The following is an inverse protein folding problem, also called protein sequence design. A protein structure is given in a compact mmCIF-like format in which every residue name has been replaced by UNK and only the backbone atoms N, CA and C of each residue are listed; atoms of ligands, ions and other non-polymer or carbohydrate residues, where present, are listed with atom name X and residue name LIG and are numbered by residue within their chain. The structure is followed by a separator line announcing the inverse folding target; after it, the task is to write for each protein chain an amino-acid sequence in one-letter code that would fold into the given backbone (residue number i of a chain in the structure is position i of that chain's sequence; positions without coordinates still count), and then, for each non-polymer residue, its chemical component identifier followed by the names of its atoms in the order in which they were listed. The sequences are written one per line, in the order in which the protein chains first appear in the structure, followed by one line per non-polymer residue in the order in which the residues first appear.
data_IF_272840412241
#
_entry.id   IF_272840412241
#
_cell.length_a   1.000
_cell.length_b   1.000
_cell.length_c   1.000
_cell.angle_alpha   90.00
_cell.angle_beta   90.00
_cell.angle_gamma   90.00
#
_symmetry.space_group_name_H-M   'P 1'
#
loop_
_entity.id
_entity.type
_entity.pdbx_description
1 polymer ?
#
# COMPACT_ATOMS: atom_id res chain seq x y z
N UNK A 1 3.22 -19.09 -2.07
CA UNK A 1 3.67 -19.12 -0.65
C UNK A 1 4.52 -19.27 -0.30
N UNK A 2 4.94 -21.05 -0.27
CA UNK A 2 6.54 -21.36 0.35
C UNK A 2 7.73 -20.25 -0.66
N UNK A 3 7.55 -20.29 -1.94
CA UNK A 3 8.94 -19.69 -2.61
C UNK A 3 9.01 -18.01 -2.11
N UNK A 4 7.40 -17.22 -2.24
CA UNK A 4 7.67 -15.98 -1.43
C UNK A 4 8.26 -15.89 0.03
N UNK A 5 7.83 -17.04 0.70
CA UNK A 5 8.50 -17.02 1.87
C UNK A 5 9.99 -17.08 1.70
N UNK A 6 10.15 -18.16 0.97
CA UNK A 6 11.88 -18.67 0.35
C UNK A 6 12.52 -17.60 0.47
N UNK A 7 12.18 -16.79 -0.63
CA UNK A 7 13.00 -15.79 -1.30
C UNK A 7 13.17 -14.55 -0.18
N UNK A 8 11.98 -13.94 0.49
CA UNK A 8 12.03 -13.24 1.76
C UNK A 8 13.40 -13.73 2.89
N UNK A 9 13.18 -15.09 3.31
CA UNK A 9 14.05 -15.57 4.53
C UNK A 9 15.36 -15.69 4.17
N UNK A 10 15.88 -15.56 2.73
CA UNK A 10 17.08 -15.40 2.09
C UNK A 10 17.44 -14.44 2.35
N UNK A 11 16.57 -13.48 1.73
CA UNK A 11 16.84 -11.59 1.73
C UNK A 11 17.29 -11.35 2.95
N UNK A 12 16.33 -11.51 3.96
CA UNK A 12 16.02 -11.62 5.47
C UNK A 12 17.62 -11.92 6.13
N UNK A 13 17.86 -12.90 5.83
CA UNK A 13 19.12 -13.71 6.16
C UNK A 13 20.33 -12.66 5.87
N UNK A 14 20.25 -12.98 4.55
CA UNK A 14 21.43 -12.04 3.81
C UNK A 14 22.03 -10.17 4.54
N UNK A 15 20.45 -9.90 4.33
CA UNK A 15 20.73 -8.32 5.50
C UNK A 15 21.09 -8.11 6.92
N UNK A 16 20.60 -9.51 7.73
CA UNK A 16 20.53 -9.40 9.18
C UNK A 16 22.29 -10.01 9.24
N UNK A 17 22.81 -10.83 8.14
CA UNK A 17 24.43 -11.09 8.35
C UNK A 17 25.52 -9.98 8.26
N UNK A 18 25.11 -8.90 6.51
CA UNK A 18 25.46 -7.96 6.60
C UNK A 18 25.28 -7.07 7.47
N UNK A 19 23.96 -6.52 8.54
CA UNK A 19 24.08 -5.79 9.37
C UNK A 19 25.27 -5.50 10.30
N UNK A 20 25.06 -7.13 10.50
CA UNK A 20 25.79 -7.32 11.79
C UNK A 20 27.51 -7.06 11.57
N UNK A 21 27.82 -7.94 9.90
CA UNK A 21 29.09 -7.32 9.57
C UNK A 21 29.57 -5.85 10.12
N UNK A 22 28.47 -5.10 9.51
CA UNK A 22 28.50 -3.73 9.16
C UNK A 22 29.01 -3.11 10.74
N UNK A 23 28.66 -3.62 12.33
CA UNK A 23 28.73 -3.55 13.23
C UNK A 23 29.93 -3.76 13.92
N UNK A 24 29.75 -5.21 13.66
CA UNK A 24 31.39 -5.61 14.20
C UNK A 24 32.25 -5.51 13.48
N UNK A 25 32.04 -5.25 12.46
CA UNK A 25 33.61 -5.31 11.74
C UNK A 25 33.49 -3.95 10.21
N UNK A 26 33.02 -2.77 11.27
CA UNK A 26 33.16 -1.61 10.17
C UNK A 26 34.46 -0.99 9.11
N UNK A 27 35.56 -1.23 9.74
CA UNK A 27 36.31 -1.03 8.96
C UNK A 27 36.86 -1.92 7.72
N UNK A 28 36.71 -3.15 8.21
CA UNK A 28 36.88 -4.10 7.14
C UNK A 28 35.68 -3.84 6.02
N UNK A 29 34.31 -3.69 6.37
CA UNK A 29 33.32 -3.60 5.41
C UNK A 29 33.48 -1.62 4.31
N UNK A 30 33.94 -1.25 5.44
CA UNK A 30 33.82 0.34 5.03
C UNK A 30 35.19 0.04 3.77
N UNK A 31 36.04 -0.77 3.55
CA UNK A 31 37.39 -0.79 3.26
C UNK A 31 37.43 -1.63 1.64
N UNK A 32 36.25 -2.58 2.06
CA UNK A 32 35.74 -3.42 0.81
C UNK A 32 34.81 -2.85 -0.34
N UNK A 33 34.18 -1.59 0.17
CA UNK A 33 33.32 -0.40 -0.59
C UNK A 33 34.08 0.78 -1.04
N UNK A 34 35.78 0.75 -0.72
CA UNK A 34 36.75 1.98 -0.94
C UNK A 34 36.30 2.97 -0.32
N UNK A 35 36.08 2.66 1.13
CA UNK A 35 35.66 4.04 2.12
C UNK A 35 36.62 4.16 3.01
N UNK A 36 37.36 4.78 3.25
CA UNK A 36 38.48 5.09 4.41
C UNK A 36 37.56 5.81 5.42
N UNK A 37 37.48 5.04 6.67
CA UNK A 37 37.00 5.47 7.60
C UNK A 37 37.67 6.77 8.48
N UNK A 38 37.90 7.69 8.40
CA UNK A 38 38.87 8.97 9.30
C UNK A 38 38.05 9.57 10.56
N UNK A 39 37.02 9.38 10.75
CA UNK A 39 36.59 9.92 12.35
C UNK A 39 36.17 8.85 13.18
N UNK A 40 35.80 8.55 14.81
CA UNK A 40 35.16 7.92 15.30
C UNK A 40 33.56 8.48 14.66
N UNK A 41 33.21 9.29 14.28
CA UNK A 41 31.79 10.20 13.72
C UNK A 41 31.44 9.04 12.66
N UNK A 42 32.36 9.17 11.36
CA UNK A 42 32.20 7.75 10.34
C UNK A 42 31.59 6.89 10.62
N UNK A 43 32.45 6.00 12.14
CA UNK A 43 32.43 4.85 12.16
C UNK A 43 30.90 4.53 12.71
N UNK A 44 30.23 5.32 13.23
CA UNK A 44 28.94 5.76 14.18
C UNK A 44 28.01 5.98 12.81
N UNK A 45 28.44 6.82 12.30
CA UNK A 45 27.44 6.67 10.71
C UNK A 45 27.31 5.27 10.63
N UNK A 46 28.54 4.63 9.91
CA UNK A 46 28.44 3.21 9.15
C UNK A 46 27.70 2.32 10.37
N UNK A 47 27.78 2.08 10.94
CA UNK A 47 27.17 1.19 11.83
C UNK A 47 25.80 1.49 11.93
N UNK A 48 24.91 3.23 12.05
CA UNK A 48 23.88 2.83 11.82
C UNK A 48 22.98 2.94 10.76
N UNK A 49 23.72 3.22 9.69
CA UNK A 49 23.36 3.41 8.39
C UNK A 49 23.23 1.73 7.37
N UNK A 50 24.35 1.53 7.50
CA UNK A 50 24.72 0.66 6.86
C UNK A 50 24.59 -1.21 8.11
N UNK A 51 24.75 -0.72 9.33
CA UNK A 51 24.31 -1.72 10.31
C UNK A 51 22.66 -1.72 10.47
N UNK A 52 22.36 -0.65 11.16
CA UNK A 52 20.81 -0.43 11.89
C UNK A 52 19.46 -0.03 10.80
N UNK A 53 20.22 0.15 9.91
CA UNK A 53 18.45 0.53 8.55
C UNK A 53 18.63 -1.46 8.21
N UNK A 54 19.62 -1.69 7.39
CA UNK A 54 19.72 -3.02 7.21
C UNK A 54 19.35 -4.13 7.86
N UNK A 55 19.51 -3.99 9.19
CA UNK A 55 18.90 -4.97 10.59
C UNK A 55 17.52 -4.81 10.60
N UNK A 56 17.25 -3.31 10.55
CA UNK A 56 15.68 -2.97 10.62
C UNK A 56 14.74 -3.75 9.51
N UNK A 57 15.31 -3.29 8.44
CA UNK A 57 14.49 -3.91 6.92
C UNK A 57 14.84 -5.90 7.41
N UNK A 58 15.78 -6.64 7.93
CA UNK A 58 15.90 -7.83 7.46
C UNK A 58 14.70 -8.46 8.56
N UNK A 59 14.54 -7.57 10.00
CA UNK A 59 13.47 -8.05 11.10
C UNK A 59 12.01 -7.79 10.48
N UNK A 60 11.97 -6.35 9.49
CA UNK A 60 10.84 -5.92 8.94
C UNK A 60 10.48 -7.66 7.51
N UNK A 61 11.60 -7.99 7.23
CA UNK A 61 11.29 -9.44 6.20
C UNK A 61 10.83 -10.57 7.07
N UNK A 62 11.46 -10.47 8.09
CA UNK A 62 11.38 -12.12 9.06
C UNK A 62 9.84 -11.58 9.54
N UNK A 63 9.33 -10.36 10.13
CA UNK A 63 7.63 -10.27 10.41
C UNK A 63 7.00 -10.24 9.22
N UNK A 64 7.15 -10.31 8.43
CA UNK A 64 6.36 -10.43 6.81
C UNK A 64 6.30 -11.30 6.32
N UNK A 65 7.03 -12.54 6.31
CA UNK A 65 6.85 -13.96 6.12
C UNK A 65 5.66 -14.49 6.69
N UNK A 66 4.97 -13.77 7.78
CA UNK A 66 4.33 -14.73 8.74
C UNK A 66 2.50 -15.00 7.98
N UNK A 67 2.19 -13.90 6.98
CA UNK A 67 1.01 -14.11 6.28
C UNK A 67 1.04 -13.40 4.99
N UNK A 68 0.06 -13.62 4.32
CA UNK A 68 -0.46 -13.62 2.99
C UNK A 68 0.19 -11.69 2.30
N UNK A 69 -0.51 -11.18 3.09
CA UNK A 69 -0.62 -9.70 2.31
C UNK A 69 0.41 -8.96 3.48
N UNK A 70 0.90 -9.60 4.16
CA UNK A 70 2.48 -8.94 4.39
C UNK A 70 3.50 -9.33 3.51
N UNK A 71 3.87 -10.34 3.31
CA UNK A 71 4.54 -11.09 2.46
C UNK A 71 4.38 -9.98 1.23
N UNK A 72 3.49 -9.99 0.57
CA UNK A 72 3.27 -9.27 -0.92
C UNK A 72 3.55 -7.54 -0.56
N UNK A 73 3.74 -7.09 0.88
CA UNK A 73 3.90 -5.80 0.90
C UNK A 73 5.29 -5.69 1.19
N UNK A 74 6.16 -6.65 1.82
CA UNK A 74 7.55 -6.86 2.10
C UNK A 74 7.71 -7.27 0.29
N UNK A 75 7.72 -7.86 -0.46
CA UNK A 75 8.12 -8.31 -1.60
C UNK A 75 7.90 -6.79 -2.50
N UNK A 76 6.99 -6.11 -2.38
CA UNK A 76 6.81 -4.75 -3.23
C UNK A 76 8.06 -3.81 -2.38
N UNK A 77 8.32 -3.60 -1.51
CA UNK A 77 8.53 -2.98 -0.64
C UNK A 77 10.38 -3.61 -1.23
N UNK A 78 10.63 -4.68 -1.46
CA UNK A 78 12.01 -5.17 -1.52
C UNK A 78 12.51 -4.91 -3.03
N UNK A 79 11.25 -5.16 -4.15
CA UNK A 79 11.75 -4.65 -5.55
C UNK A 79 11.79 -2.94 -5.48
N UNK A 80 10.88 -2.38 -5.06
CA UNK A 80 11.42 -0.85 -5.14
C UNK A 80 12.75 -0.52 -4.29
N UNK A 81 13.09 -1.10 -3.27
CA UNK A 81 14.55 -1.17 -2.50
C UNK A 81 15.16 -1.36 -3.21
N UNK A 82 15.51 -2.16 -3.79
CA UNK A 82 16.56 -2.83 -5.02
C UNK A 82 16.71 -2.26 -6.08
N UNK A 83 15.84 -1.85 -6.39
CA UNK A 83 15.54 -1.03 -8.10
C UNK A 83 16.26 0.20 -7.84
N UNK A 84 16.38 1.01 -6.49
CA UNK A 84 15.79 2.62 -6.57
C UNK A 84 17.60 2.19 -6.01
N UNK A 85 18.35 1.03 -5.31
CA UNK A 85 19.66 0.85 -5.14
C UNK A 85 20.41 0.80 -6.06
N UNK A 86 20.22 0.12 -7.39
CA UNK A 86 20.52 -0.04 -8.92
C UNK A 86 20.60 1.93 -9.74
N UNK A 87 19.22 1.85 -9.23
CA UNK A 87 18.85 3.43 -9.99
C UNK A 87 20.04 4.53 -9.53
N UNK A 88 20.32 4.35 -8.49
CA UNK A 88 21.26 5.17 -7.41
C UNK A 88 22.59 5.02 -7.23
N UNK A 89 22.99 3.92 -7.77
CA UNK A 89 24.27 3.58 -8.75
C UNK A 89 24.52 3.65 -9.94
N UNK A 90 23.85 3.58 -11.17
CA UNK A 90 23.33 4.06 -12.17
C UNK A 90 23.54 5.47 -12.73
N UNK A 91 22.96 6.37 -11.71
CA UNK A 91 23.20 7.70 -11.52
C UNK A 91 24.13 8.37 -10.88
N UNK A 92 25.08 7.51 -9.91
CA UNK A 92 26.24 7.86 -9.27
C UNK A 92 27.37 7.88 -10.76
N UNK A 93 27.19 6.26 -10.97
CA UNK A 93 28.01 6.44 -12.34
C UNK A 93 27.80 7.05 -13.45
N UNK A 94 26.90 8.09 -13.94
CA UNK A 94 26.82 9.11 -15.25
C UNK A 94 27.37 9.87 -14.30
N UNK A 95 27.58 10.15 -12.92
CA UNK A 95 27.81 11.72 -12.52
C UNK A 95 29.15 11.36 -13.16
N UNK A 96 30.26 10.56 -12.23
CA UNK A 96 31.10 9.71 -12.18
C UNK A 96 32.28 9.42 -13.34
N UNK A 97 31.37 10.23 -14.40
CA UNK A 97 31.92 9.74 -16.00
C UNK A 97 32.18 8.54 -16.32
N UNK A 98 31.77 7.58 -15.63
CA UNK A 98 31.69 5.88 -16.08
C UNK A 98 32.75 5.40 -15.74
N UNK A 99 33.48 6.36 -14.59
CA UNK A 99 35.14 5.69 -13.61
C UNK A 99 34.12 4.52 -12.99
N UNK A 100 34.88 3.24 -12.52
CA UNK A 100 34.33 2.36 -11.65
C UNK A 100 33.49 1.84 -11.86
N UNK A 101 33.12 1.17 -13.58
CA UNK A 101 31.85 0.45 -14.01
C UNK A 101 31.79 -0.90 -13.47
N UNK A 102 33.79 -1.66 -12.96
CA UNK A 102 33.69 -2.79 -12.86
C UNK A 102 33.66 -3.15 -11.07
N UNK A 103 33.88 -1.95 -10.67
CA UNK A 103 33.77 -2.22 -9.24
C UNK A 103 32.89 -2.80 -8.11
N UNK A 104 31.55 -2.43 -8.83
CA UNK A 104 30.37 -2.91 -7.88
C UNK A 104 29.56 -3.76 -8.73
N UNK A 105 29.86 -4.48 -9.95
CA UNK A 105 29.66 -5.13 -10.74
C UNK A 105 28.22 -6.13 -10.19
N UNK A 106 29.61 -7.17 -9.26
CA UNK A 106 28.85 -8.20 -8.69
C UNK A 106 27.67 -7.50 -7.45
N UNK A 107 27.77 -6.57 -7.17
CA UNK A 107 26.21 -5.95 -5.99
C UNK A 107 25.48 -5.97 -6.72
N UNK A 108 25.66 -5.06 -8.01
CA UNK A 108 24.18 -4.38 -8.95
C UNK A 108 23.65 -5.89 -9.73
N UNK A 109 24.03 -6.64 -10.23
CA UNK A 109 23.65 -8.54 -10.41
C UNK A 109 23.11 -8.97 -9.47
N UNK A 110 23.81 -8.76 -8.32
CA UNK A 110 22.85 -9.23 -6.78
C UNK A 110 21.35 -8.39 -6.68
N UNK A 111 21.55 -7.33 -6.82
CA UNK A 111 20.19 -6.43 -6.58
C UNK A 111 19.60 -6.73 -7.28
N UNK A 112 19.50 -6.77 -8.95
CA UNK A 112 18.82 -6.96 -10.05
C UNK A 112 18.27 -8.51 -10.06
N UNK A 113 18.99 -9.14 -9.26
CA UNK A 113 18.86 -11.02 -9.04
C UNK A 113 17.76 -10.70 -8.06
N UNK A 114 18.14 -10.13 -7.16
CA UNK A 114 17.16 -10.01 -5.36
C UNK A 114 15.71 -9.36 -6.11
N UNK A 115 15.94 -8.00 -6.92
CA UNK A 115 14.70 -7.55 -7.66
C UNK A 115 14.18 -8.59 -8.55
N UNK A 116 14.62 -9.25 -9.42
CA UNK A 116 13.89 -10.30 -10.11
C UNK A 116 13.30 -11.14 -9.59
N UNK A 117 14.05 -12.49 -8.16
CA UNK A 117 12.80 -13.09 -7.36
C UNK A 117 12.13 -12.48 -6.46
N UNK A 118 12.05 -11.03 -6.32
CA UNK A 118 10.86 -10.32 -5.63
C UNK A 118 9.83 -10.36 -6.47
N UNK A 119 10.05 -9.82 -7.88
CA UNK A 119 9.38 -9.96 -8.44
C UNK A 119 8.50 -11.19 -8.56
N UNK A 120 9.42 -11.74 -9.19
CA UNK A 120 8.66 -13.34 -9.55
C UNK A 120 7.90 -13.87 -8.57
N UNK A 121 8.45 -13.51 -7.53
CA UNK A 121 7.38 -14.00 -6.16
C UNK A 121 6.15 -13.36 -5.78
N UNK A 122 6.11 -11.99 -6.20
CA UNK A 122 5.07 -11.53 -5.99
C UNK A 122 4.28 -12.07 -7.21
N UNK A 123 4.88 -12.28 -8.32
CA UNK A 123 3.71 -12.23 -9.73
C UNK A 123 3.24 -14.28 -9.42
N UNK A 124 3.69 -14.72 -8.94
CA UNK A 124 3.22 -16.08 -8.58
C UNK A 124 2.12 -16.28 -7.10
N UNK A 125 2.51 -14.80 -6.73
CA UNK A 125 1.38 -14.61 -5.82
C UNK A 125 0.29 -14.38 -6.20
N UNK A 126 0.47 -13.58 -7.08
CA UNK A 126 -1.26 -13.01 -7.41
C UNK A 126 -1.66 -13.85 -8.54
N UNK A 127 -1.38 -14.98 -9.24
CA UNK A 127 -2.29 -15.84 -9.55
C UNK A 127 -3.40 -16.54 -9.11
N UNK A 128 -2.69 -17.13 -7.54
CA UNK A 128 -3.90 -17.78 -6.55
C UNK A 128 -4.76 -16.99 -6.32
N UNK A 129 -4.63 -15.25 -5.86
CA UNK A 129 -5.48 -14.84 -5.65
C UNK A 129 -6.61 -14.05 -6.74
N UNK A 130 -6.11 -13.77 -8.25
CA UNK A 130 -6.62 -13.29 -8.98
C UNK A 130 -7.72 -14.65 -9.62
N UNK A 131 -7.06 -16.24 -9.46
CA UNK A 131 -7.91 -17.14 -9.98
C UNK A 131 -9.08 -16.51 -9.07
N UNK A 132 -9.27 -17.24 -7.56
CA UNK A 132 -9.93 -16.85 -6.20
C UNK A 132 -11.02 -15.57 -6.66
N UNK A 133 -10.69 -14.24 -6.78
CA UNK A 133 -11.43 -13.28 -7.43
C UNK A 133 -12.02 -13.14 -8.04
N UNK A 134 -11.54 -13.91 -9.26
CA UNK A 134 -12.76 -14.10 -10.36
C UNK A 134 -13.45 -15.19 -10.49
N UNK A 135 -13.44 -16.37 -9.30
CA UNK A 135 -14.13 -17.38 -9.00
C UNK A 135 -15.13 -17.02 -7.90
N UNK A 136 -14.99 -16.00 -7.30
CA UNK A 136 -16.00 -15.42 -6.26
C UNK A 136 -16.92 -14.59 -6.84
N UNK A 137 -18.01 -15.72 -7.02
CA UNK A 137 -19.46 -14.95 -7.74
C UNK A 137 -19.51 -13.36 -7.00
N UNK A 138 -19.23 -12.44 -7.94
CA UNK A 138 -19.29 -10.71 -7.17
C UNK A 138 -20.73 -11.02 -6.54
N UNK A 139 -19.91 -10.40 -5.26
CA UNK A 139 -20.77 -10.22 -4.55
C UNK A 139 -21.98 -9.83 -4.24
N UNK A 140 -23.03 -9.74 -4.62
CA UNK A 140 -24.52 -9.59 -5.25
C UNK A 140 -24.83 -8.40 -3.89
N UNK A 141 -24.60 -7.64 -4.05
CA UNK A 141 -24.92 -6.74 -2.47
C UNK A 141 -26.54 -6.89 -2.40
N UNK A 142 -27.66 -7.70 -1.54
CA UNK A 142 -28.51 -8.38 -1.53
C UNK A 142 -29.18 -6.63 -1.08
N UNK A 143 -30.55 -5.60 -1.91
CA UNK A 143 -30.49 -4.88 -1.23
C UNK A 143 -31.30 -4.98 0.08
N UNK A 144 -30.89 -3.77 1.00
CA UNK A 144 -30.72 -4.41 2.45
C UNK A 144 -33.08 -5.06 2.64
N UNK A 145 -33.01 -6.17 2.94
CA UNK A 145 -34.35 -6.66 2.90
C UNK A 145 -34.45 -6.67 4.22
N UNK A 146 -33.70 -6.41 5.45
CA UNK A 146 -34.33 -6.13 6.58
C UNK A 146 -34.78 -4.24 6.89
N UNK A 147 -36.29 -4.67 6.67
CA UNK A 147 -37.38 -3.53 7.42
C UNK A 147 -36.70 -3.58 8.90
N UNK A 148 -36.31 -2.42 8.90
CA UNK A 148 -35.99 -2.43 10.52
C UNK A 148 -36.67 -1.85 11.63
N UNK A 149 -38.12 -2.24 10.85
CA UNK A 149 -39.19 -2.48 12.30
C UNK A 149 -40.01 -3.25 11.90
N UNK A 150 -40.52 -3.84 12.84
CA UNK A 150 -41.78 -5.36 12.59
C UNK A 150 -42.97 -4.65 12.85
N UNK A 151 -43.44 -3.62 12.83
CA UNK A 151 -44.53 -3.12 12.79
C UNK A 151 -45.43 -2.94 11.79
N UNK A 152 -46.68 -3.95 11.71
CA UNK A 152 -47.96 -3.91 10.93
C UNK A 152 -47.67 -2.39 10.26
N UNK A 153 -48.06 -2.37 8.91
CA UNK A 153 -47.92 -1.30 8.28
C UNK A 153 -49.29 -0.79 8.49
N UNK A 154 -49.35 0.84 9.06
CA UNK A 154 -50.28 1.12 9.63
C UNK A 154 -51.19 1.19 8.05
N UNK A 155 -52.93 0.98 8.39
CA UNK A 155 -53.89 1.07 7.38
C UNK A 155 -53.97 2.38 6.69
N UNK A 156 -53.61 2.51 5.64
CA UNK A 156 -53.72 4.45 5.22
C UNK A 156 -54.86 5.26 5.67
N UNK A 157 -54.75 5.76 6.78
CA UNK A 157 -55.90 6.90 6.86
C UNK A 157 -56.30 7.71 5.76
N UNK A 158 -56.97 7.39 4.70
CA UNK A 158 -57.56 8.36 4.01
C UNK A 158 -58.10 9.53 4.60
N UNK A 159 -57.14 11.14 4.81
CA UNK A 159 -58.01 11.99 5.08
C UNK A 159 -58.11 12.42 6.52
N UNK A 160 -57.80 12.75 7.24
CA UNK A 160 -57.77 13.39 8.12
C UNK A 160 -58.86 14.73 7.67
N UNK A 161 -60.27 14.78 7.57
CA UNK A 161 -61.10 15.50 6.79
C UNK A 161 -60.48 17.03 8.06
N UNK A 162 -60.52 17.37 7.31
CA UNK A 162 -60.22 19.43 8.02
C UNK A 162 -61.86 19.81 8.19
N UNK A 163 -61.58 20.12 9.84
CA UNK A 163 -62.99 19.92 10.19
C UNK A 163 -63.60 21.49 9.29
N UNK A 164 -64.42 20.94 8.56
CA UNK A 164 -65.06 22.00 7.89
C UNK A 164 -66.03 23.24 8.70
N UNK A 165 -65.55 24.86 8.81
CA UNK A 165 -65.93 25.64 9.52
C UNK A 165 -67.17 26.10 9.46
N UNK A 166 -68.30 26.16 10.38
CA UNK A 166 -69.82 26.28 10.17
C UNK A 166 -69.52 27.44 9.05
N UNK A 167 -70.76 26.95 8.26
CA UNK A 167 -71.05 27.97 7.02
C UNK A 167 -71.29 29.50 7.83
N UNK A 168 -70.15 30.66 7.02
CA UNK A 168 -70.26 32.46 7.10
C UNK A 168 -70.54 32.45 5.88
N UNK A 169 -72.00 33.16 5.47
CA UNK A 169 -71.94 34.04 4.26
C UNK A 169 -71.82 34.04 2.78
N UNK A 170 -72.12 33.72 1.58
CA UNK A 170 -72.38 33.86 0.23
C UNK A 170 -71.94 35.14 0.48
N UNK A 171 -70.74 34.86 -0.28
CA UNK A 171 -70.12 36.57 -1.05
C UNK A 171 -69.26 35.64 -1.97
N UNK A 172 -70.41 35.28 -3.37
CA UNK A 172 -69.76 34.87 -4.54
C UNK A 172 -68.78 35.79 -4.64
N UNK A 173 -67.12 35.71 -4.54
CA UNK A 173 -66.28 36.65 -5.79
C UNK A 173 -66.19 36.13 -7.06
N UNK A 174 -66.69 36.87 -7.56
CA UNK A 174 -66.93 36.94 -9.32
C UNK A 174 -65.52 36.79 -10.28
N UNK A 175 -65.52 35.92 -11.12
CA UNK A 175 -64.63 35.54 -12.00
C UNK A 175 -63.81 36.52 -12.20
N UNK A 176 -62.60 36.70 -12.28
CA UNK A 176 -61.72 38.00 -12.81
C UNK A 176 -61.49 37.69 -14.04
N UNK A 177 -62.02 38.87 -15.05
CA UNK A 177 -61.35 38.32 -16.51
C UNK A 177 -60.24 39.35 -16.88
N UNK A 178 -59.55 39.12 -17.92
CA UNK A 178 -58.25 39.92 -18.38
C UNK A 178 -58.70 41.00 -18.69
N UNK A 179 -58.62 42.27 -17.92
CA UNK A 179 -58.97 43.71 -18.51
C UNK A 179 -59.94 44.59 -17.66
N UNK A 180 -60.18 44.03 -16.56
CA UNK A 180 -60.86 45.30 -15.62
C UNK A 180 -59.78 46.27 -14.73
N UNK A 181 -60.39 47.08 -14.84
CA UNK A 181 -59.45 48.35 -14.39
C UNK A 181 -59.30 48.30 -12.67
N UNK A 182 -58.01 48.66 -12.17
CA UNK A 182 -57.42 48.28 -11.14
C UNK A 182 -58.12 48.99 -10.31
N UNK A 183 -58.68 48.88 -9.09
CA UNK A 183 -58.64 50.20 -7.87
C UNK A 183 -57.52 49.89 -7.36
#
# INVERSE_FOLDING_TARGET
MRFARLVLAIQALIMFALSLAYWLRPYEMANLNGMLLMESASISHMRVYYGGLQLGLALFLFWAMRGPERARAALVMLVITMLALVGGRLGALALDGGELIGFDLASLLYRLLAAALAALALWLLREPAAVEADEAPAQRIEPPTRRLVDEPPQPFRVGDARPETPAADATTPQAFRRGDPQP
#
